data_IF_439833188965
#
_entry.id   IF_439833188965
#
_cell.length_a   1.000
_cell.length_b   1.000
_cell.length_c   1.000
_cell.angle_alpha   90.00
_cell.angle_beta   90.00
_cell.angle_gamma   90.00
#
_symmetry.space_group_name_H-M   'P 1'
#
loop_
_entity.id
_entity.type
_entity.pdbx_description
1 polymer ?
#
# COMPACT_ATOMS: atom_id res chain seq x y z
N UNK A 1 10.55 -4.96 -1.44
CA UNK A 1 10.94 -6.08 -2.52
C UNK A 1 12.51 -5.99 -2.13
N UNK A 2 13.61 -6.86 -2.01
CA UNK A 2 14.83 -6.58 -1.48
C UNK A 2 15.45 -5.68 -2.64
N UNK A 3 15.11 -6.21 -4.34
CA UNK A 3 16.08 -5.31 -5.03
C UNK A 3 15.35 -3.72 -4.99
N UNK A 4 14.14 -2.67 -4.46
CA UNK A 4 13.87 -2.02 -4.21
C UNK A 4 14.38 -0.94 -2.98
N UNK A 5 14.64 -1.81 -2.40
CA UNK A 5 15.97 -1.57 -1.07
C UNK A 5 17.31 -0.95 -1.61
N UNK A 6 17.66 -1.81 -2.47
CA UNK A 6 19.20 -2.13 -2.75
C UNK A 6 19.10 -0.67 -3.93
N UNK A 7 17.96 -0.95 -4.99
CA UNK A 7 17.79 0.63 -5.59
C UNK A 7 18.10 1.63 -4.63
N UNK A 8 16.91 1.79 -3.76
CA UNK A 8 17.05 2.72 -2.81
C UNK A 8 18.22 3.28 -2.64
N UNK A 9 18.94 2.54 -1.69
CA UNK A 9 20.55 2.81 -1.50
C UNK A 9 21.27 3.40 -2.50
N UNK A 10 20.97 2.70 -3.68
CA UNK A 10 21.86 3.25 -4.56
C UNK A 10 21.63 4.78 -5.09
N UNK A 11 19.98 4.98 -4.74
CA UNK A 11 19.73 6.12 -5.67
C UNK A 11 20.03 7.07 -4.68
N UNK A 12 20.23 6.79 -3.24
CA UNK A 12 20.70 7.51 -2.07
C UNK A 12 22.08 8.40 -2.02
N UNK A 13 23.16 7.11 -2.51
CA UNK A 13 24.67 7.21 -2.39
C UNK A 13 24.99 8.18 -3.76
N UNK A 14 24.13 7.77 -5.08
CA UNK A 14 24.66 8.43 -6.17
C UNK A 14 23.45 9.60 -6.51
N UNK A 15 22.15 9.27 -6.37
CA UNK A 15 21.69 10.30 -6.50
C UNK A 15 20.64 11.34 -5.75
N UNK A 16 21.42 11.77 -4.77
CA UNK A 16 20.37 12.27 -3.32
C UNK A 16 19.10 13.57 -3.92
N UNK A 17 19.35 14.48 -4.69
CA UNK A 17 18.51 15.18 -5.30
C UNK A 17 17.19 14.61 -5.99
N UNK A 18 17.65 13.43 -6.80
CA UNK A 18 16.20 12.84 -6.59
C UNK A 18 15.08 12.33 -5.62
N UNK A 19 16.09 11.50 -4.59
CA UNK A 19 15.56 11.13 -2.96
C UNK A 19 14.35 12.33 -2.82
N UNK A 20 14.86 13.41 -2.78
CA UNK A 20 14.36 14.66 -1.99
C UNK A 20 13.38 14.85 -2.72
N UNK A 21 13.81 15.43 -3.86
CA UNK A 21 12.36 15.65 -4.83
C UNK A 21 11.07 14.36 -5.18
N UNK A 22 11.10 13.14 -4.49
CA UNK A 22 10.08 11.98 -4.36
C UNK A 22 9.34 12.03 -3.35
N UNK A 23 7.76 11.97 -3.19
CA UNK A 23 7.42 11.68 -2.58
C UNK A 23 6.90 9.63 -2.58
N UNK A 24 7.18 9.49 -1.10
CA UNK A 24 6.67 8.06 -0.74
C UNK A 24 5.54 7.36 -0.56
N UNK A 25 5.06 6.47 -1.28
CA UNK A 25 3.90 6.19 -0.59
C UNK A 25 4.29 4.30 -0.50
N UNK A 26 4.35 3.70 0.26
CA UNK A 26 5.01 2.57 0.94
C UNK A 26 3.61 1.66 1.13
N UNK A 27 3.91 1.00 -0.02
CA UNK A 27 2.72 -0.52 -0.16
C UNK A 27 3.89 -1.86 0.69
N UNK A 28 2.91 -2.13 1.63
CA UNK A 28 3.99 -3.14 2.90
C UNK A 28 2.28 -4.11 3.07
N UNK A 29 2.77 -5.26 3.34
CA UNK A 29 4.60 -6.51 2.83
C UNK A 29 4.49 -6.47 1.87
N UNK A 30 5.48 -7.04 1.11
CA UNK A 30 5.99 -7.43 0.01
C UNK A 30 5.52 -9.18 0.11
N UNK A 31 4.23 -9.48 0.13
CA UNK A 31 3.47 -10.65 0.57
C UNK A 31 4.29 -11.66 -0.11
N UNK A 32 4.57 -11.64 -1.63
CA UNK A 32 5.28 -13.03 -1.86
C UNK A 32 6.39 -13.45 -1.93
N UNK A 33 7.14 -12.43 -0.86
CA UNK A 33 8.57 -13.33 0.08
C UNK A 33 8.04 -14.35 0.88
N UNK A 34 7.05 -13.84 1.50
CA UNK A 34 6.44 -14.41 2.78
C UNK A 34 6.23 -15.82 2.20
N UNK A 35 4.92 -15.89 1.31
CA UNK A 35 4.71 -17.12 0.60
C UNK A 35 5.71 -18.35 0.03
N UNK A 36 6.73 -17.65 -0.26
CA UNK A 36 7.86 -18.29 -0.61
C UNK A 36 8.33 -18.97 -0.04
N UNK A 37 9.16 -18.36 1.06
CA UNK A 37 9.48 -18.18 2.60
C UNK A 37 8.98 -19.24 3.21
N UNK A 38 7.76 -19.37 3.72
CA UNK A 38 6.90 -20.29 4.42
C UNK A 38 6.90 -21.83 3.72
N UNK A 39 7.17 -21.69 2.45
CA UNK A 39 7.44 -22.96 1.43
C UNK A 39 9.13 -23.21 1.38
N UNK A 40 9.10 -22.78 2.02
CA UNK A 40 11.02 -23.12 1.95
C UNK A 40 11.20 -23.51 3.53
N UNK A 41 10.80 -23.11 4.79
CA UNK A 41 11.12 -23.06 6.00
C UNK A 41 9.65 -23.33 7.12
N UNK A 42 8.55 -23.57 6.71
CA UNK A 42 7.13 -23.59 7.52
C UNK A 42 6.62 -22.37 8.38
N UNK A 43 5.35 -22.29 8.05
CA UNK A 43 4.55 -21.20 8.74
C UNK A 43 5.42 -21.16 10.32
N UNK A 44 5.60 -22.36 10.68
CA UNK A 44 5.99 -22.21 12.61
C UNK A 44 7.32 -21.61 12.51
N UNK A 45 7.79 -21.83 11.64
CA UNK A 45 9.74 -21.72 11.72
C UNK A 45 9.60 -20.23 11.48
N UNK A 46 9.05 -19.52 10.45
CA UNK A 46 8.93 -18.20 9.69
C UNK A 46 8.51 -17.56 10.64
N UNK A 47 7.32 -17.80 11.68
CA UNK A 47 6.84 -16.89 12.97
C UNK A 47 7.76 -16.67 13.98
N UNK A 48 8.76 -18.22 14.63
CA UNK A 48 9.55 -17.94 15.41
C UNK A 48 10.68 -17.10 14.89
N UNK A 49 11.50 -17.35 13.65
CA UNK A 49 12.44 -16.58 12.84
C UNK A 49 12.22 -14.82 13.25
N UNK A 50 10.61 -14.54 12.74
CA UNK A 50 9.86 -13.03 13.15
C UNK A 50 10.57 -12.44 14.20
N UNK A 51 9.69 -13.17 15.35
CA UNK A 51 9.53 -12.84 16.74
C UNK A 51 11.14 -12.41 17.08
N UNK A 52 11.80 -13.67 17.06
CA UNK A 52 13.61 -13.69 17.24
C UNK A 52 14.80 -12.57 16.74
N UNK A 53 14.09 -12.08 15.24
CA UNK A 53 14.84 -10.99 14.82
C UNK A 53 13.81 -9.52 15.73
N UNK A 54 12.69 -9.93 15.70
CA UNK A 54 11.77 -7.90 16.52
C UNK A 54 12.41 -8.12 17.66
N UNK A 55 12.33 -8.96 18.55
CA UNK A 55 13.45 -9.03 20.08
C UNK A 55 14.54 -8.32 19.62
N UNK A 56 15.38 -8.68 18.53
CA UNK A 56 17.03 -8.65 18.41
C UNK A 56 16.82 -6.66 17.98
N UNK A 57 15.65 -5.98 17.83
CA UNK A 57 15.66 -4.30 16.92
C UNK A 57 15.26 -4.35 17.99
N UNK A 58 16.01 -3.34 18.69
CA UNK A 58 15.52 -2.26 19.93
C UNK A 58 14.32 -1.84 19.98
N UNK A 59 13.98 -0.77 19.05
CA UNK A 59 12.81 -0.14 18.38
C UNK A 59 11.38 -1.28 18.46
N UNK A 60 11.44 -2.60 18.35
CA UNK A 60 10.72 -3.56 18.43
C UNK A 60 10.51 -4.53 19.46
N UNK A 61 11.17 -4.52 20.50
CA UNK A 61 11.83 -5.84 21.30
C UNK A 61 9.92 -5.57 22.20
N UNK A 62 10.05 -4.28 22.62
CA UNK A 62 9.36 -3.92 23.85
C UNK A 62 8.04 -4.18 23.18
N UNK A 63 7.63 -3.48 21.88
CA UNK A 63 5.82 -4.25 21.49
C UNK A 63 6.01 -5.68 20.85
N UNK A 64 6.56 -6.32 20.72
CA UNK A 64 7.11 -8.05 20.45
C UNK A 64 6.97 -8.49 21.90
N UNK A 65 7.54 -8.02 22.89
CA UNK A 65 7.37 -8.77 24.16
C UNK A 65 6.25 -8.39 24.59
N UNK A 66 5.76 -7.06 24.35
CA UNK A 66 4.42 -6.83 25.29
C UNK A 66 3.31 -7.51 24.52
N UNK A 67 3.61 -7.86 23.00
CA UNK A 67 2.25 -8.12 22.32
C UNK A 67 2.18 -9.69 22.52
N UNK A 68 3.64 -10.68 22.85
CA UNK A 68 3.50 -11.77 23.72
C UNK A 68 2.77 -12.28 24.23
N UNK A 69 3.21 -11.04 25.70
CA UNK A 69 2.64 -11.14 26.78
C UNK A 69 1.29 -11.64 27.21
N UNK A 70 1.29 -10.32 26.23
CA UNK A 70 -0.27 -9.74 26.39
C UNK A 70 -1.65 -10.69 25.50
N UNK A 71 -0.96 -11.51 24.28
CA UNK A 71 -1.27 -12.27 23.56
C UNK A 71 -2.22 -11.10 22.47
N UNK A 72 -1.67 -10.13 22.58
CA UNK A 72 -2.55 -8.89 21.68
C UNK A 72 -2.05 -8.98 20.26
N UNK A 73 -3.12 -9.76 19.04
CA UNK A 73 -2.30 -9.70 17.72
C UNK A 73 -2.29 -8.09 16.96
N UNK A 74 -2.99 -7.46 17.57
CA UNK A 74 -2.34 -5.90 16.95
C UNK A 74 -1.33 -5.46 17.00
N UNK A 75 -0.40 -6.16 18.17
CA UNK A 75 0.44 -5.45 18.36
C UNK A 75 1.98 -6.38 17.91
N UNK A 76 1.49 -7.46 17.33
CA UNK A 76 2.35 -8.52 16.86
C UNK A 76 1.68 -8.11 15.21
N UNK A 77 1.23 -7.74 15.05
CA UNK A 77 0.43 -6.78 13.28
C UNK A 77 1.23 -5.75 13.18
N UNK A 78 1.56 -5.01 13.83
CA UNK A 78 2.26 -3.42 14.15
C UNK A 78 3.56 -4.01 14.37
N UNK A 79 3.95 -4.62 15.06
CA UNK A 79 5.73 -5.12 14.98
C UNK A 79 6.07 -5.67 13.28
N UNK A 80 5.21 -6.43 12.90
CA UNK A 80 5.19 -7.17 11.11
C UNK A 80 5.55 -6.07 10.22
N UNK A 81 4.65 -4.72 10.36
CA UNK A 81 4.61 -4.04 9.57
C UNK A 81 6.25 -3.19 9.80
N UNK A 82 5.69 -2.73 10.81
CA UNK A 82 7.87 -2.22 11.18
C UNK A 82 8.28 -2.64 11.21
N UNK A 83 9.14 -3.75 11.10
CA UNK A 83 9.67 -4.84 10.91
C UNK A 83 10.28 -4.37 9.14
N UNK A 84 9.02 -4.39 8.23
CA UNK A 84 9.31 -4.67 6.95
C UNK A 84 9.62 -2.79 6.63
N UNK A 85 9.03 -1.97 7.34
CA UNK A 85 9.24 -0.63 6.93
C UNK A 85 10.63 -0.09 7.59
N UNK A 86 10.98 -0.50 8.66
CA UNK A 86 12.74 -0.21 9.13
C UNK A 86 13.46 -0.11 8.78
N UNK A 87 14.03 -1.08 7.41
CA UNK A 87 14.81 -0.49 6.31
C UNK A 87 15.09 0.41 5.72
N UNK A 88 13.87 0.83 4.80
CA UNK A 88 13.44 1.91 3.86
C UNK A 88 13.21 3.29 4.75
N UNK A 89 12.95 2.90 6.16
CA UNK A 89 12.93 4.62 7.04
C UNK A 89 14.19 4.66 7.36
N UNK A 90 15.10 4.03 7.19
CA UNK A 90 16.55 4.67 7.50
C UNK A 90 17.18 5.18 6.12
N UNK A 91 16.76 5.24 5.02
CA UNK A 91 17.19 5.64 3.76
C UNK A 91 16.25 6.94 3.19
N UNK A 92 14.76 6.81 3.31
CA UNK A 92 13.96 7.67 2.87
C UNK A 92 13.76 8.63 3.66
N UNK A 93 13.91 9.83 2.78
CA UNK A 93 13.45 11.34 4.04
C UNK A 93 11.92 11.72 4.38
N UNK A 94 11.91 11.53 6.12
CA UNK A 94 10.88 11.12 6.48
C UNK A 94 9.37 12.31 6.16
N UNK A 95 9.75 13.45 5.80
CA UNK A 95 8.92 14.44 5.87
C UNK A 95 8.83 14.06 4.24
N UNK A 96 9.26 13.07 3.69
CA UNK A 96 8.42 12.88 2.02
C UNK A 96 7.78 11.62 1.70
N UNK A 97 7.22 11.08 3.14
CA UNK A 97 6.62 9.82 3.44
C UNK A 97 5.34 10.19 3.70
N UNK A 98 4.31 10.42 2.87
CA UNK A 98 2.83 10.30 2.61
C UNK A 98 1.99 9.55 3.29
N UNK A 99 2.05 8.14 3.09
CA UNK A 99 1.56 7.10 3.47
C UNK A 99 2.29 6.00 3.63
N UNK A 100 1.48 4.63 4.58
CA UNK A 100 1.76 3.55 4.87
C UNK A 100 0.79 2.99 4.59
N UNK A 101 0.23 2.05 3.13
CA UNK A 101 -0.35 1.07 2.50
C UNK A 101 -0.29 -0.02 2.61
N UNK A 102 -1.37 -1.15 3.40
CA UNK A 102 -1.54 -1.94 3.49
C UNK A 102 -1.46 -2.92 1.93
N UNK A 103 -0.52 -3.71 1.53
CA UNK A 103 -0.40 -4.92 0.72
C UNK A 103 -1.86 -5.52 0.65
N UNK A 104 -2.66 -5.76 -0.99
CA UNK A 104 -4.11 -6.13 -1.38
C UNK A 104 -4.30 -7.28 -0.40
N UNK A 105 -3.18 -8.77 -0.40
CA UNK A 105 -3.03 -9.36 0.29
C UNK A 105 -3.44 -9.49 1.54
N UNK A 106 -3.10 -8.62 2.48
CA UNK A 106 -3.43 -8.23 3.73
C UNK A 106 -5.00 -7.28 3.87
N UNK A 107 -5.14 -6.12 3.29
CA UNK A 107 -6.52 -5.64 3.32
C UNK A 107 -7.63 -6.77 2.69
N UNK A 108 -7.37 -7.47 2.30
CA UNK A 108 -8.63 -8.98 1.75
C UNK A 108 -8.46 -9.90 2.80
N UNK A 109 -7.77 -10.02 3.63
CA UNK A 109 -7.52 -10.88 4.46
C UNK A 109 -8.26 -10.23 5.68
N UNK A 110 -8.03 -8.62 6.29
CA UNK A 110 -8.91 -7.64 6.89
C UNK A 110 -9.85 -7.24 6.84
N UNK A 111 -10.53 -7.33 5.76
CA UNK A 111 -11.74 -7.28 5.11
C UNK A 111 -13.04 -8.12 5.31
N UNK A 112 -12.53 -9.37 4.73
CA UNK A 112 -12.67 -11.05 4.70
C UNK A 112 -13.27 -11.25 6.29
N UNK A 113 -12.22 -10.84 7.47
CA UNK A 113 -12.30 -11.21 8.90
C UNK A 113 -13.15 -10.31 9.21
N UNK A 114 -13.70 -8.97 8.68
CA UNK A 114 -13.98 -7.57 9.31
C UNK A 114 -13.22 -7.11 10.72
N UNK A 115 -11.68 -7.35 10.13
CA UNK A 115 -10.55 -6.29 11.74
C UNK A 115 -10.26 -5.25 11.71
N UNK A 116 -11.81 -4.66 11.69
CA UNK A 116 -11.50 -2.56 11.70
C UNK A 116 -11.13 -2.24 13.13
N UNK A 117 -11.01 -3.67 14.13
CA UNK A 117 -10.09 -3.02 15.29
C UNK A 117 -8.69 -3.10 15.19
N UNK A 118 -8.01 -3.88 14.40
CA UNK A 118 -6.73 -4.14 13.62
C UNK A 118 -6.12 -2.73 12.68
N UNK A 119 -7.28 -2.42 11.95
CA UNK A 119 -7.17 -1.48 10.88
C UNK A 119 -6.97 0.15 12.10
N UNK A 120 -7.98 0.04 12.64
CA UNK A 120 -8.06 1.63 13.66
C UNK A 120 -6.24 1.30 14.81
N UNK A 121 -6.10 0.71 15.23
CA UNK A 121 -4.93 0.07 16.21
C UNK A 121 -3.96 0.52 14.97
N UNK A 122 -3.80 -0.18 14.08
CA UNK A 122 -2.77 0.32 13.29
C UNK A 122 -2.58 2.12 12.45
N UNK A 123 -3.80 2.20 12.12
CA UNK A 123 -3.99 3.80 11.48
C UNK A 123 -3.46 4.36 12.56
N UNK A 124 -3.19 4.55 13.89
CA UNK A 124 -3.38 5.55 15.21
C UNK A 124 -1.57 5.17 15.95
N UNK A 125 -1.19 3.67 15.47
CA UNK A 125 0.38 3.45 15.46
C UNK A 125 0.84 3.62 14.09
N UNK A 126 0.66 4.14 13.39
CA UNK A 126 1.81 4.88 11.95
C UNK A 126 1.70 6.26 12.20
N UNK A 127 0.48 6.67 12.51
CA UNK A 127 0.37 8.23 12.43
C UNK A 127 1.44 8.86 13.61
N UNK A 128 1.60 7.72 14.91
CA UNK A 128 2.39 8.47 16.09
C UNK A 128 3.49 7.87 15.68
N UNK A 129 3.87 7.15 15.15
CA UNK A 129 5.37 7.09 14.37
C UNK A 129 6.38 7.60 14.00
N UNK A 130 4.94 8.10 12.38
CA UNK A 130 5.51 8.33 11.07
C UNK A 130 4.98 9.39 10.97
N UNK A 131 3.78 10.07 11.43
CA UNK A 131 2.82 11.29 11.25
C UNK A 131 2.14 11.49 9.97
N UNK A 132 2.16 10.32 9.10
CA UNK A 132 1.39 9.95 8.33
C UNK A 132 -0.03 9.14 8.30
N UNK A 133 -0.55 8.86 7.34
CA UNK A 133 -1.98 8.07 7.46
C UNK A 133 -1.56 6.95 6.50
N UNK A 134 -2.93 5.81 7.43
CA UNK A 134 -3.20 4.41 6.44
C UNK A 134 -3.58 4.45 5.65
N UNK A 135 -3.52 3.83 4.48
CA UNK A 135 -4.17 3.71 3.41
C UNK A 135 -4.14 2.29 3.30
N UNK A 136 -5.51 1.61 2.27
CA UNK A 136 -5.37 -0.14 2.13
C UNK A 136 -5.40 0.02 0.49
N UNK A 137 -4.56 -0.86 -0.04
CA UNK A 137 -4.73 -1.88 -1.30
C UNK A 137 -5.74 -2.53 -1.80
N UNK A 138 -7.24 -2.49 -2.48
CA UNK A 138 -7.58 -3.70 -2.76
C UNK A 138 -8.03 -3.86 -4.37
N UNK A 139 -8.44 -5.18 -4.23
CA UNK A 139 -8.77 -5.40 -5.40
C UNK A 139 -10.56 -6.08 -5.33
N UNK A 140 -10.49 -6.03 -4.37
CA UNK A 140 -12.16 -6.63 -4.17
C UNK A 140 -12.88 -4.64 -3.40
N UNK A 141 -12.71 -3.63 -4.30
CA UNK A 141 -13.75 -2.26 -4.33
C UNK A 141 -14.94 -2.31 -3.51
N UNK A 142 -15.55 -3.22 -4.18
CA UNK A 142 -17.41 -3.02 -3.57
C UNK A 142 -17.13 -3.98 -2.01
N UNK A 143 -16.24 -4.83 -1.43
CA UNK A 143 -16.07 -5.05 -0.16
C UNK A 143 -15.17 -4.19 0.31
N UNK A 144 -14.66 -3.39 0.00
CA UNK A 144 -13.54 -2.84 0.74
C UNK A 144 -14.82 -1.69 1.23
N UNK A 145 -15.29 -1.02 0.27
CA UNK A 145 -16.56 0.10 0.72
C UNK A 145 -17.57 -0.36 1.77
N UNK A 146 -18.17 -1.62 1.68
CA UNK A 146 -19.07 -2.48 2.52
C UNK A 146 -18.25 -2.40 4.18
N UNK A 147 -16.78 -2.46 3.54
CA UNK A 147 -16.28 -2.63 5.11
C UNK A 147 -16.07 -1.13 6.00
N UNK A 148 -15.46 0.07 4.76
CA UNK A 148 -14.94 1.34 5.81
C UNK A 148 -16.20 1.68 5.79
N UNK A 149 -17.66 1.53 5.30
CA UNK A 149 -19.07 1.97 5.46
C UNK A 149 -19.58 1.72 7.24
N UNK A 150 -19.90 0.10 6.98
CA UNK A 150 -19.59 -0.19 8.25
C UNK A 150 -19.25 -0.12 9.40
N UNK A 151 -18.31 0.23 9.23
CA UNK A 151 -17.17 0.20 10.92
C UNK A 151 -16.77 2.16 10.86
N UNK A 152 -17.56 2.47 10.26
CA UNK A 152 -16.83 4.10 10.14
C UNK A 152 -15.44 4.60 10.20
N UNK A 153 -14.92 3.94 8.63
CA UNK A 153 -13.41 3.93 9.06
C UNK A 153 -12.68 5.00 8.15
N UNK A 154 -11.82 5.98 8.73
CA UNK A 154 -11.31 6.65 7.96
C UNK A 154 -9.81 6.28 7.60
N UNK A 155 -9.87 6.36 5.96
CA UNK A 155 -8.86 6.09 5.22
C UNK A 155 -7.47 7.52 4.73
N UNK A 156 -6.67 7.42 5.18
CA UNK A 156 -6.12 8.20 4.02
C UNK A 156 -5.76 8.19 2.84
N UNK A 157 -5.69 6.79 2.54
CA UNK A 157 -5.38 6.93 0.95
C UNK A 157 -6.53 5.38 0.79
N UNK A 158 -6.91 5.12 -0.42
CA UNK A 158 -7.66 3.70 -1.05
C UNK A 158 -6.35 3.53 -2.88
N UNK A 159 -5.73 2.43 -2.57
CA UNK A 159 -4.75 2.41 -3.74
C UNK A 159 -5.96 0.89 -4.61
N UNK A 160 -6.60 0.85 -5.75
CA UNK A 160 -7.26 0.19 -6.24
C UNK A 160 -7.14 0.18 -8.22
N UNK A 161 -7.44 -1.23 -8.72
CA UNK A 161 -7.10 -0.98 -9.74
C UNK A 161 -8.25 -0.04 -10.81
N UNK A 162 -8.01 0.56 -11.61
CA UNK A 162 -9.08 1.64 -12.51
C UNK A 162 -8.55 1.61 -13.68
N UNK A 163 -9.31 0.55 -14.75
CA UNK A 163 -8.86 0.88 -16.11
C UNK A 163 -10.36 -0.13 -16.44
N UNK A 164 -10.65 0.49 -18.11
CA UNK A 164 -12.03 0.10 -18.91
C UNK A 164 -12.23 -1.44 -18.88
N UNK A 165 -11.39 -2.22 -18.63
CA UNK A 165 -11.61 -3.60 -18.97
C UNK A 165 -11.87 -4.32 -17.58
N UNK A 166 -12.05 -3.92 -16.31
CA UNK A 166 -12.41 -4.32 -14.95
C UNK A 166 -11.16 -5.08 -14.38
N UNK A 167 -10.03 -4.91 -15.29
CA UNK A 167 -9.09 -6.25 -14.83
C UNK A 167 -8.25 -6.01 -13.71
N UNK A 168 -8.82 -6.84 -12.75
CA UNK A 168 -8.48 -7.27 -11.06
C UNK A 168 -9.26 -6.27 -10.46
N UNK A 169 -10.40 -5.83 -11.00
CA UNK A 169 -11.49 -5.30 -9.78
C UNK A 169 -12.41 -6.31 -9.79
N UNK A 170 -12.17 -6.71 -8.79
CA UNK A 170 -13.30 -7.36 -8.20
C UNK A 170 -14.52 -6.42 -7.83
N UNK A 171 -16.28 -6.86 -8.27
CA UNK A 171 -17.40 -6.26 -8.43
C UNK A 171 -18.43 -7.14 -8.40
N UNK A 172 -19.99 -6.96 -7.71
CA UNK A 172 -20.84 -7.93 -7.26
C UNK A 172 -21.90 -6.88 -8.20
N UNK A 173 -22.22 -6.25 -7.07
CA UNK A 173 -23.52 -5.57 -7.99
C UNK A 173 -23.75 -3.99 -7.58
N UNK A 174 -22.80 -3.63 -7.27
CA UNK A 174 -22.70 -2.11 -7.64
C UNK A 174 -21.68 -1.47 -8.95
N UNK A 175 -21.70 -0.11 -9.56
CA UNK A 175 -20.69 0.18 -10.67
C UNK A 175 -19.46 0.40 -10.14
N UNK A 176 -18.35 1.01 -10.89
CA UNK A 176 -17.56 1.53 -10.46
C UNK A 176 -17.46 2.65 -9.79
N UNK A 177 -18.02 3.55 -10.67
CA UNK A 177 -18.64 4.71 -10.74
C UNK A 177 -19.12 5.18 -9.09
N UNK A 178 -20.48 4.45 -9.09
CA UNK A 178 -21.04 4.51 -7.92
C UNK A 178 -19.44 4.07 -6.30
N UNK A 179 -18.85 3.06 -6.65
CA UNK A 179 -18.10 2.82 -5.45
C UNK A 179 -17.18 3.40 -5.66
N UNK A 180 -16.63 4.22 -6.50
CA UNK A 180 -15.36 5.65 -6.58
C UNK A 180 -16.14 6.71 -5.88
N UNK A 181 -16.91 7.21 -6.21
CA UNK A 181 -18.12 8.20 -5.44
C UNK A 181 -18.43 7.91 -4.12
N UNK A 182 -18.51 7.12 -3.47
CA UNK A 182 -18.15 6.84 -2.23
C UNK A 182 -16.79 6.61 -1.80
N UNK A 183 -16.46 6.65 -1.98
CA UNK A 183 -15.02 6.10 -1.65
C UNK A 183 -14.29 7.99 -1.73
N UNK A 184 -14.27 8.41 -2.97
CA UNK A 184 -13.72 9.65 -3.01
C UNK A 184 -13.80 10.73 -1.73
N UNK A 185 -15.42 10.60 -0.80
CA UNK A 185 -16.00 11.16 0.30
C UNK A 185 -15.39 10.88 0.96
N UNK A 186 -14.41 9.97 1.45
CA UNK A 186 -13.50 10.34 2.36
C UNK A 186 -12.38 9.81 2.62
N UNK A 187 -11.56 9.29 0.84
CA UNK A 187 -10.42 8.99 1.05
C UNK A 187 -9.94 9.26 0.08
N UNK A 188 -8.68 9.73 -0.16
CA UNK A 188 -7.85 9.80 -1.36
C UNK A 188 -7.26 8.54 -2.40
N UNK A 189 -7.88 8.47 -3.57
CA UNK A 189 -8.31 7.69 -4.64
C UNK A 189 -6.63 7.39 -5.10
N UNK A 190 -5.77 6.09 -5.05
CA UNK A 190 -4.80 6.32 -5.95
C UNK A 190 -5.34 4.72 -6.87
N UNK A 191 -4.94 5.85 -8.41
CA UNK A 191 -6.04 4.08 -9.10
C UNK A 191 -4.54 4.01 -9.60
N UNK A 192 -4.31 2.40 -9.33
CA UNK A 192 -3.88 1.46 -9.96
C UNK A 192 -4.13 0.48 -11.07
N UNK A 193 -2.86 -0.27 -11.80
CA UNK A 193 -3.09 -0.97 -13.02
C UNK A 193 -3.84 -0.63 -14.10
N UNK A 194 -3.37 0.81 -14.27
CA UNK A 194 -4.96 1.54 -15.25
C UNK A 194 -4.33 1.10 -16.64
N UNK A 195 -3.56 0.61 -17.39
CA UNK A 195 -3.52 -0.53 -18.87
C UNK A 195 -3.62 -1.64 -18.42
N UNK A 196 -4.86 -2.19 -17.66
CA UNK A 196 -4.96 -3.74 -17.61
C UNK A 196 -3.78 -4.50 -17.74
N UNK A 197 -2.50 -4.23 -16.99
CA UNK A 197 -1.27 -4.92 -17.29
C UNK A 197 -0.47 -4.80 -18.44
N UNK A 198 -1.06 -3.96 -19.49
CA UNK A 198 -0.28 -3.87 -20.96
C UNK A 198 -1.33 -3.94 -21.72
N UNK A 199 -2.38 -4.68 -21.74
CA UNK A 199 -3.96 -5.00 -22.31
C UNK A 199 -4.37 -3.82 -23.07
N UNK A 200 -4.36 -2.69 -22.82
CA UNK A 200 -5.15 -1.51 -23.28
C UNK A 200 -4.11 -0.39 -23.48
N UNK A 201 -3.62 0.76 -24.37
CA UNK A 201 -2.90 1.23 -24.53
C UNK A 201 -3.10 2.78 -23.33
N UNK A 202 -1.80 3.58 -23.19
CA UNK A 202 -2.35 4.56 -22.10
C UNK A 202 -3.52 5.53 -22.31
N UNK A 203 -3.50 5.76 -23.62
CA UNK A 203 -4.38 7.24 -24.00
C UNK A 203 -5.90 6.60 -23.52
N UNK A 204 -6.05 5.12 -23.81
CA UNK A 204 -7.50 4.84 -23.82
C UNK A 204 -7.47 4.26 -22.10
N UNK A 205 -6.18 4.25 -21.24
CA UNK A 205 -6.41 4.39 -19.78
C UNK A 205 -6.44 5.68 -19.29
N UNK A 206 -6.30 7.04 -20.06
CA UNK A 206 -6.33 8.48 -19.72
C UNK A 206 -7.73 8.60 -20.26
N UNK A 207 -8.22 8.39 -21.20
CA UNK A 207 -9.86 8.72 -21.27
C UNK A 207 -10.68 8.02 -20.64
N UNK A 208 -10.73 7.01 -19.89
CA UNK A 208 -11.32 6.04 -19.25
C UNK A 208 -11.01 7.13 -17.70
N UNK A 209 -9.92 7.27 -17.16
CA UNK A 209 -10.02 7.89 -15.78
C UNK A 209 -10.45 9.65 -15.77
N UNK A 210 -10.28 9.76 -17.10
CA UNK A 210 -11.07 11.00 -17.13
C UNK A 210 -12.67 11.47 -16.56
N UNK A 211 -12.98 10.30 -16.65
CA UNK A 211 -14.45 10.39 -16.01
C UNK A 211 -14.30 10.67 -14.32
N UNK A 212 -12.94 10.23 -13.54
CA UNK A 212 -13.03 10.29 -12.50
C UNK A 212 -12.05 11.23 -12.09
N UNK A 213 -11.45 12.68 -13.10
CA UNK A 213 -10.34 13.27 -12.90
C UNK A 213 -10.69 13.81 -11.18
N UNK A 214 -11.68 14.36 -10.97
CA UNK A 214 -12.12 14.94 -9.55
C UNK A 214 -12.08 14.21 -8.39
N UNK A 215 -12.16 12.96 -8.50
CA UNK A 215 -12.02 11.51 -7.43
C UNK A 215 -11.01 10.96 -7.17
N UNK A 216 -9.98 11.11 -8.23
CA UNK A 216 -8.77 10.72 -8.11
C UNK A 216 -7.30 11.42 -7.77
N UNK A 217 -6.70 10.74 -7.07
CA UNK A 217 -5.41 11.83 -6.26
C UNK A 217 -4.64 11.33 -6.63
N UNK A 218 -4.31 10.17 -7.61
CA UNK A 218 -2.57 9.79 -7.93
C UNK A 218 -3.32 8.96 -8.84
N UNK A 219 -2.16 8.78 -9.94
CA UNK A 219 -2.36 7.14 -10.53
C UNK A 219 -1.00 6.88 -11.06
N UNK A 220 -0.97 5.41 -10.89
CA UNK A 220 0.43 4.73 -10.99
C UNK A 220 0.24 4.23 -12.44
N UNK A 221 1.81 4.05 -12.82
CA UNK A 221 2.21 3.66 -13.95
C UNK A 221 3.54 2.99 -13.64
N UNK A 222 3.97 1.77 -14.77
CA UNK A 222 5.18 1.01 -14.13
C UNK A 222 5.48 0.41 -15.68
N UNK A 223 7.26 0.86 -15.58
CA UNK A 223 8.12 -0.01 -16.62
C UNK A 223 9.04 -0.13 -16.48
N UNK A 224 10.16 -0.75 -16.96
CA UNK A 224 11.43 -0.44 -16.73
C UNK A 224 12.25 0.06 -17.85
N UNK A 225 11.54 0.55 -19.12
CA UNK A 225 12.21 1.32 -20.23
C UNK A 225 12.06 2.74 -20.02
N UNK A 226 13.02 3.76 -19.57
CA UNK A 226 13.34 5.11 -19.01
C UNK A 226 12.57 5.48 -20.16
N UNK A 227 12.62 6.00 -21.26
CA UNK A 227 11.97 6.78 -22.37
C UNK A 227 10.32 6.18 -22.35
N UNK A 228 10.00 4.89 -21.88
CA UNK A 228 8.54 4.84 -21.52
C UNK A 228 8.07 5.40 -20.55
N UNK A 229 8.90 5.25 -19.17
CA UNK A 229 8.97 6.22 -18.30
C UNK A 229 8.71 7.52 -18.35
N UNK A 230 9.19 8.34 -18.70
CA UNK A 230 8.79 9.47 -19.03
C UNK A 230 8.38 10.19 -20.10
N UNK A 231 7.80 9.32 -21.08
CA UNK A 231 6.39 9.66 -22.10
C UNK A 231 5.41 9.64 -21.03
N UNK A 232 5.36 8.59 -20.29
CA UNK A 232 4.41 8.10 -19.46
C UNK A 232 3.48 9.25 -18.66
N UNK A 233 4.62 9.65 -18.05
CA UNK A 233 4.45 10.93 -16.83
C UNK A 233 4.03 12.20 -17.81
N UNK A 234 4.34 12.00 -18.94
CA UNK A 234 4.44 13.83 -19.63
C UNK A 234 2.92 13.74 -19.69
N UNK A 235 2.43 12.45 -20.24
CA UNK A 235 0.91 12.64 -20.49
C UNK A 235 0.10 12.12 -19.05
N UNK A 236 0.28 11.71 -18.34
CA UNK A 236 -0.52 11.65 -17.14
C UNK A 236 -0.66 13.01 -15.93
N UNK A 237 0.22 13.68 -16.67
CA UNK A 237 0.51 14.97 -16.23
C UNK A 237 -1.28 15.95 -16.50
N UNK A 238 -1.39 15.78 -17.53
CA UNK A 238 -2.53 16.23 -18.28
C UNK A 238 -3.52 15.61 -17.83
N UNK A 239 -4.01 14.41 -16.86
CA UNK A 239 -4.68 14.00 -16.41
C UNK A 239 -4.98 14.45 -14.65
N UNK A 240 -4.23 15.27 -14.39
CA UNK A 240 -4.16 15.87 -12.91
C UNK A 240 -4.18 17.10 -12.81
N UNK A 241 -3.82 18.18 -13.75
CA UNK A 241 -3.97 19.25 -13.93
C UNK A 241 -5.76 19.63 -14.52
#
# INVERSE_FOLDING_TARGET
HIANLELLKHLTEYYPDVIEKLNYYVLVPYAASYVRRSNVVGSPSLAKEFIKNSLRTPRLAIDTLSGILTLNPEKLFKVFIMHELLPYLKIMPREKIRSILLHEILTETIVAYNLAKLVKYLAKAIEKELDVGLGLESRNIEKLVEFVDYNNLVLAYVMTPLNPMNYQVAIFKRSVDELIDSLSRRSRIIAINIMASGTISLDEAIDYLKKFKSKIYAVTSATTKPERAYNNFRKLIQLLD
#
